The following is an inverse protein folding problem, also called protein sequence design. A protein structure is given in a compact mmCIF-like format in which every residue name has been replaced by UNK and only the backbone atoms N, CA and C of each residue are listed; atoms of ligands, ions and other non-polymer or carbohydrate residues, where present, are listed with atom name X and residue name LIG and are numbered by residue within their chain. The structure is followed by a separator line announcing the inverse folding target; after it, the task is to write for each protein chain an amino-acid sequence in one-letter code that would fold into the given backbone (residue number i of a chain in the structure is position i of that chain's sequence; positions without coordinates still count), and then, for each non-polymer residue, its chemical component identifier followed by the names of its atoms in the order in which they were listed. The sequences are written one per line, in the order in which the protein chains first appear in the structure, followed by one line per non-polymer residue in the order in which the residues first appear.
data_IF_013069702928
#
_entry.id   IF_013069702928
#
_cell.length_a   1.000
_cell.length_b   1.000
_cell.length_c   1.000
_cell.angle_alpha   90.00
_cell.angle_beta   90.00
_cell.angle_gamma   90.00
#
_symmetry.space_group_name_H-M   'P 1'
#
loop_
_entity.id
_entity.type
_entity.pdbx_description
1 polymer ?
#
# COMPACT_ATOMS: atom_id res chain seq x y z
N UNK A 1 4.97 -34.70 -45.18
CA UNK A 1 4.29 -33.29 -44.66
C UNK A 1 3.07 -33.57 -44.05
N UNK A 2 2.74 -34.23 -43.36
CA UNK A 2 1.25 -33.49 -42.21
C UNK A 2 1.99 -33.72 -40.99
N UNK A 3 3.70 -34.43 -40.85
CA UNK A 3 3.54 -34.15 -39.27
C UNK A 3 4.99 -32.99 -39.31
N UNK A 4 5.47 -32.49 -39.87
CA UNK A 4 6.76 -31.48 -40.52
C UNK A 4 5.39 -30.03 -40.10
N UNK A 5 4.26 -30.18 -40.44
CA UNK A 5 3.16 -28.94 -39.88
C UNK A 5 2.96 -29.16 -38.49
N UNK A 6 2.39 -30.12 -37.83
CA UNK A 6 2.38 -30.37 -36.75
C UNK A 6 3.24 -29.97 -35.93
N UNK A 7 4.72 -30.10 -35.79
CA UNK A 7 5.54 -29.52 -35.50
C UNK A 7 5.88 -28.48 -35.10
N UNK A 8 5.92 -27.73 -36.62
CA UNK A 8 5.64 -26.27 -36.70
C UNK A 8 4.68 -25.50 -35.90
N UNK A 9 3.42 -26.03 -35.84
CA UNK A 9 2.09 -25.50 -34.86
C UNK A 9 2.60 -25.65 -32.90
N UNK A 10 2.96 -26.98 -32.61
CA UNK A 10 3.85 -26.87 -31.64
C UNK A 10 4.76 -25.89 -31.27
N UNK A 11 5.69 -25.77 -31.94
CA UNK A 11 6.62 -24.94 -31.93
C UNK A 11 6.65 -23.39 -31.18
N UNK A 12 5.24 -22.95 -32.47
CA UNK A 12 4.72 -22.00 -32.30
C UNK A 12 4.05 -21.58 -31.17
N UNK A 13 3.39 -22.55 -30.64
CA UNK A 13 2.47 -22.67 -29.44
C UNK A 13 3.91 -22.53 -28.00
N UNK A 14 4.72 -22.79 -28.09
CA UNK A 14 5.46 -22.99 -26.96
C UNK A 14 6.46 -21.61 -26.62
N UNK A 15 6.23 -20.96 -27.73
CA UNK A 15 6.66 -19.21 -27.68
C UNK A 15 5.90 -18.34 -27.59
N UNK A 16 4.57 -18.74 -27.06
CA UNK A 16 3.42 -17.67 -26.88
C UNK A 16 3.39 -17.91 -25.35
N UNK A 17 4.83 -17.57 -24.40
CA UNK A 17 4.83 -17.05 -22.99
C UNK A 17 5.31 -15.89 -23.05
N UNK A 18 4.57 -14.72 -23.87
CA UNK A 18 4.83 -13.56 -23.79
C UNK A 18 4.56 -13.20 -22.30
N UNK A 19 5.39 -12.67 -21.28
CA UNK A 19 5.30 -11.76 -20.32
C UNK A 19 5.56 -9.96 -20.96
N UNK A 20 4.00 -9.87 -21.02
CA UNK A 20 4.05 -8.74 -21.75
C UNK A 20 4.44 -7.53 -21.14
N UNK A 21 5.71 -7.80 -21.24
CA UNK A 21 6.05 -6.47 -20.66
C UNK A 21 7.46 -5.72 -21.26
N UNK A 22 7.17 -4.75 -21.44
CA UNK A 22 7.53 -3.28 -22.39
C UNK A 22 8.93 -3.59 -22.13
N UNK A 23 10.10 -2.97 -23.07
CA UNK A 23 11.19 -2.17 -22.80
C UNK A 23 11.18 -1.32 -21.75
N UNK A 24 12.92 -0.96 -21.15
CA UNK A 24 12.69 -0.03 -20.89
C UNK A 24 12.72 1.28 -21.75
N UNK A 25 12.97 0.97 -23.05
CA UNK A 25 13.21 2.48 -23.77
C UNK A 25 11.54 2.86 -23.96
N UNK A 26 10.84 1.89 -24.42
CA UNK A 26 9.34 1.91 -24.54
C UNK A 26 8.72 2.44 -23.16
N UNK A 27 8.80 1.70 -22.41
CA UNK A 27 8.22 2.63 -21.01
C UNK A 27 8.68 4.12 -20.63
N UNK A 28 9.97 4.26 -21.56
CA UNK A 28 10.49 5.86 -20.91
C UNK A 28 9.64 6.79 -22.22
N UNK A 29 9.65 5.99 -23.39
CA UNK A 29 8.78 7.29 -24.41
C UNK A 29 7.21 7.23 -23.66
N UNK A 30 6.52 6.30 -23.67
CA UNK A 30 5.20 6.72 -22.99
C UNK A 30 5.51 7.55 -21.42
N UNK A 31 6.37 7.69 -20.91
CA UNK A 31 6.95 8.64 -19.51
C UNK A 31 6.86 7.18 -18.11
N UNK A 32 7.38 6.52 -18.45
CA UNK A 32 7.30 5.75 -17.41
C UNK A 32 8.95 5.10 -17.09
N UNK A 33 8.85 5.02 -15.57
CA UNK A 33 10.53 4.44 -15.24
C UNK A 33 10.55 3.35 -14.79
N UNK A 34 10.51 1.76 -15.66
CA UNK A 34 10.12 0.57 -15.30
C UNK A 34 11.03 0.53 -14.22
N UNK A 35 12.16 1.38 -13.75
CA UNK A 35 13.11 0.87 -12.60
C UNK A 35 12.56 1.24 -11.29
N UNK A 36 11.43 1.85 -11.12
CA UNK A 36 11.22 2.41 -9.88
C UNK A 36 9.48 2.56 -10.10
N UNK A 37 8.73 1.59 -11.13
CA UNK A 37 7.30 2.04 -10.80
C UNK A 37 7.11 0.28 -10.96
N UNK A 38 6.17 0.32 -9.76
CA UNK A 38 5.65 -0.16 -9.09
C UNK A 38 4.07 -0.88 -9.35
N UNK A 39 3.97 -2.08 -9.55
CA UNK A 39 2.29 -2.32 -10.10
C UNK A 39 1.23 -2.17 -9.51
N UNK A 40 1.44 -2.06 -7.76
CA UNK A 40 0.27 -1.49 -6.88
C UNK A 40 0.68 0.12 -7.49
N UNK A 41 0.93 0.59 -7.74
CA UNK A 41 0.83 2.13 -8.36
C UNK A 41 0.10 2.35 -9.54
N UNK A 42 -0.13 1.58 -10.54
CA UNK A 42 -1.18 1.72 -11.57
C UNK A 42 -2.36 1.62 -10.81
N UNK A 43 -2.32 0.34 -9.72
CA UNK A 43 -4.15 0.21 -9.26
C UNK A 43 -4.38 1.78 -8.98
N UNK A 44 -3.56 2.75 -7.80
CA UNK A 44 -4.29 3.89 -7.98
C UNK A 44 -4.48 4.73 -9.10
N UNK A 45 -3.98 4.68 -10.15
CA UNK A 45 -4.80 5.64 -11.58
C UNK A 45 -6.34 5.91 -11.63
N UNK A 46 -7.20 4.60 -11.29
CA UNK A 46 -8.22 4.41 -11.33
C UNK A 46 -9.17 5.80 -10.51
N UNK A 47 -8.51 6.12 -9.55
CA UNK A 47 -8.94 6.59 -8.17
C UNK A 47 -8.40 8.24 -8.67
N UNK A 48 -7.78 8.75 -9.26
CA UNK A 48 -7.74 10.42 -9.73
C UNK A 48 -8.27 10.06 -11.39
N UNK A 49 -8.92 9.45 -12.08
CA UNK A 49 -9.39 9.55 -13.17
C UNK A 49 -8.59 9.27 -14.56
N UNK A 50 -7.12 8.63 -14.39
CA UNK A 50 -6.02 8.49 -15.09
C UNK A 50 -6.34 7.28 -15.68
N UNK A 51 -7.32 6.60 -15.87
CA UNK A 51 -7.84 5.07 -16.47
C UNK A 51 -6.97 4.89 -18.00
N UNK A 52 -6.96 5.69 -18.31
CA UNK A 52 -6.18 5.82 -19.99
C UNK A 52 -4.66 4.87 -19.74
N UNK A 53 -4.27 5.59 -18.78
CA UNK A 53 -2.49 5.18 -18.32
C UNK A 53 -2.63 3.77 -18.22
N UNK A 54 -3.78 2.78 -17.72
CA UNK A 54 -3.59 1.90 -16.79
C UNK A 54 -2.81 0.64 -17.38
N UNK A 55 -3.22 0.74 -19.00
CA UNK A 55 -2.62 -0.67 -19.09
C UNK A 55 -0.87 -0.41 -19.78
N UNK A 56 -0.50 0.66 -20.24
CA UNK A 56 0.54 0.97 -20.41
C UNK A 56 1.61 1.11 -18.89
N UNK A 57 0.84 1.68 -17.83
CA UNK A 57 1.37 1.29 -16.70
C UNK A 57 1.88 0.00 -16.15
N UNK A 58 0.55 -0.62 -16.51
CA UNK A 58 0.39 -2.44 -16.15
C UNK A 58 1.98 -2.97 -17.23
N UNK A 59 2.12 -2.78 -18.04
CA UNK A 59 2.93 -3.72 -19.30
C UNK A 59 4.23 -2.64 -18.42
N UNK A 60 4.53 -1.59 -18.38
CA UNK A 60 6.04 -0.94 -17.34
C UNK A 60 6.25 -1.48 -15.80
N UNK A 61 5.20 -1.99 -15.05
CA UNK A 61 5.63 -1.84 -13.73
C UNK A 61 6.23 -3.13 -13.40
N UNK A 62 7.59 -3.49 -12.87
CA UNK A 62 7.14 -4.34 -11.65
C UNK A 62 6.49 -5.05 -10.89
N UNK A 63 6.48 -6.19 -10.60
CA UNK A 63 5.30 -7.16 -9.88
C UNK A 63 6.47 -6.64 -8.22
N UNK A 64 5.54 -6.50 -7.18
CA UNK A 64 6.48 -6.38 -5.43
C UNK A 64 6.10 -7.53 -5.47
N UNK A 65 7.20 -8.03 -4.43
CA UNK A 65 7.27 -9.14 -3.64
C UNK A 65 6.21 -8.68 -2.97
N UNK A 66 5.03 -9.66 -1.88
CA UNK A 66 4.72 -8.94 -0.56
C UNK A 66 5.41 -8.98 -0.08
N UNK A 67 6.11 -7.89 0.69
CA UNK A 67 6.39 -7.78 2.30
C UNK A 67 5.69 -8.54 3.19
N UNK A 68 6.09 -9.70 3.82
CA UNK A 68 5.27 -10.32 4.71
C UNK A 68 6.16 -9.56 5.22
N UNK A 69 5.02 -8.75 6.77
CA UNK A 69 5.64 -8.95 8.10
C UNK A 69 4.49 -9.15 9.12
N UNK A 70 5.25 -9.88 10.30
CA UNK A 70 4.23 -9.72 11.55
C UNK A 70 3.27 -8.52 11.50
N UNK A 71 2.23 -8.98 11.61
CA UNK A 71 0.70 -8.44 12.19
C UNK A 71 0.43 -8.27 13.11
N UNK A 72 0.13 -7.10 13.90
CA UNK A 72 -0.12 -6.68 15.02
C UNK A 72 -1.78 -7.30 15.76
N UNK A 73 -2.01 -7.98 16.85
CA UNK A 73 -3.38 -7.95 16.99
C UNK A 73 -4.25 -6.59 17.30
N UNK A 74 -3.34 -5.67 18.41
CA UNK A 74 -3.83 -4.25 18.98
C UNK A 74 -2.93 -3.16 18.64
N UNK A 75 -3.84 -1.96 18.34
CA UNK A 75 -2.88 -0.95 18.35
C UNK A 75 -3.17 0.07 18.83
N UNK A 76 -2.66 1.07 19.63
CA UNK A 76 -3.02 2.56 20.66
C UNK A 76 -2.69 3.36 19.60
N UNK A 77 -3.53 4.25 19.57
CA UNK A 77 -3.03 6.13 19.37
C UNK A 77 -3.21 6.75 20.23
N UNK A 78 -2.05 7.14 20.79
CA UNK A 78 -2.12 8.28 21.98
C UNK A 78 -1.77 9.48 21.79
N UNK A 79 -2.72 10.50 22.05
CA UNK A 79 -2.93 12.05 22.05
C UNK A 79 -2.85 12.88 22.81
N UNK A 80 -2.57 13.89 23.28
CA UNK A 80 -2.90 15.28 24.52
C UNK A 80 -4.02 16.10 23.46
N UNK A 81 -5.00 16.21 23.62
CA UNK A 81 -6.22 17.46 23.50
C UNK A 81 -5.40 18.51 23.78
N UNK A 82 -4.36 19.04 24.39
CA UNK A 82 -4.19 20.10 24.00
C UNK A 82 -3.04 19.99 23.19
N UNK A 83 -2.66 19.54 22.26
CA UNK A 83 -1.33 19.42 21.29
C UNK A 83 -1.90 19.22 20.08
N UNK A 84 -3.65 17.73 19.93
CA UNK A 84 -3.60 17.20 18.42
C UNK A 84 -4.23 18.83 17.83
N UNK A 85 -4.78 19.51 18.21
CA UNK A 85 -5.26 21.09 16.82
C UNK A 85 -3.63 21.50 16.52
N UNK A 86 -2.80 21.03 16.22
CA UNK A 86 -1.58 21.72 15.78
C UNK A 86 -1.68 20.40 14.29
N UNK A 87 -2.13 19.24 14.74
CA UNK A 87 -2.07 18.20 13.52
C UNK A 87 -3.43 18.11 12.94
N UNK A 88 -3.73 18.80 12.07
CA UNK A 88 -5.19 18.56 11.43
C UNK A 88 -5.48 17.51 10.98
N UNK A 89 -4.87 16.27 10.27
CA UNK A 89 -4.64 15.13 9.80
C UNK A 89 -5.29 14.30 11.03
N UNK A 90 -3.95 14.06 11.69
CA UNK A 90 -4.52 13.40 12.60
C UNK A 90 -5.52 13.72 13.97
N UNK A 91 -5.94 14.76 14.10
CA UNK A 91 -7.14 14.85 14.60
C UNK A 91 -8.14 14.97 13.96
N UNK A 92 -8.33 15.07 12.44
CA UNK A 92 -9.54 14.67 11.94
C UNK A 92 -9.68 13.23 11.76
N UNK A 93 -8.50 12.25 11.83
CA UNK A 93 -8.88 10.78 12.11
C UNK A 93 -8.86 10.44 13.51
N UNK A 94 -8.54 10.98 14.04
CA UNK A 94 -9.15 10.57 15.59
C UNK A 94 -10.31 11.43 16.51
N UNK A 95 -10.92 12.36 15.88
CA UNK A 95 -11.78 13.17 16.34
C UNK A 95 -13.20 12.90 15.55
N UNK A 96 -12.86 12.35 13.77
CA UNK A 96 -13.49 12.11 12.97
C UNK A 96 -14.51 10.49 13.39
N UNK A 97 -13.81 10.12 14.35
CA UNK A 97 -14.33 8.38 14.58
C UNK A 97 -13.91 7.42 13.16
N UNK A 98 -13.23 7.90 12.35
CA UNK A 98 -12.65 7.20 11.75
C UNK A 98 -11.70 5.77 11.92
N UNK A 99 -11.16 6.16 13.08
CA UNK A 99 -11.12 4.24 13.92
C UNK A 99 -11.20 3.94 14.27
N UNK A 100 -12.94 3.60 13.99
CA UNK A 100 -14.17 3.13 14.32
C UNK A 100 -14.35 1.64 13.52
N UNK A 101 -13.25 1.53 12.27
CA UNK A 101 -13.46 0.69 11.06
C UNK A 101 -12.35 -0.53 11.57
N UNK A 102 -11.81 -0.43 12.93
CA UNK A 102 -11.08 -1.50 13.09
C UNK A 102 -11.49 -1.87 14.63
N UNK A 103 -12.58 -1.52 15.12
CA UNK A 103 -13.32 -2.21 16.27
C UNK A 103 -12.54 -2.46 17.42
N UNK A 104 -11.91 -3.30 17.96
CA UNK A 104 -11.09 -3.75 19.36
C UNK A 104 -9.84 -3.96 19.43
N UNK A 105 -9.98 -3.73 18.04
CA UNK A 105 -8.27 -3.41 17.32
C UNK A 105 -7.16 -2.23 17.38
N UNK A 106 -7.83 -1.38 16.75
CA UNK A 106 -7.65 0.13 17.26
C UNK A 106 -8.46 0.68 18.57
N UNK A 107 -6.96 1.14 19.40
CA UNK A 107 -7.42 2.02 20.88
C UNK A 107 -7.08 3.55 21.21
N UNK A 108 -8.07 4.34 20.70
CA UNK A 108 -7.68 5.97 21.04
C UNK A 108 -7.77 6.41 22.17
N UNK A 109 -6.61 7.08 22.82
CA UNK A 109 -6.37 7.35 24.21
C UNK A 109 -5.77 8.42 24.49
N UNK A 110 -6.34 9.51 25.09
CA UNK A 110 -5.68 10.65 25.65
C UNK A 110 -4.76 10.25 26.64
N UNK A 111 -3.66 11.00 26.44
CA UNK A 111 -2.43 11.47 26.89
C UNK A 111 -2.13 12.42 26.88
N UNK A 112 -1.97 13.04 28.38
CA UNK A 112 -1.49 14.50 28.57
C UNK A 112 -0.04 14.87 28.06
N UNK A 113 0.40 15.83 27.66
CA UNK A 113 1.67 16.14 27.46
C UNK A 113 2.48 15.73 25.44
N UNK A 114 1.78 14.32 25.46
CA UNK A 114 2.17 13.63 24.22
C UNK A 114 1.78 14.22 22.73
N UNK A 115 2.79 13.97 21.57
CA UNK A 115 2.20 14.47 20.78
C UNK A 115 1.84 13.03 20.14
N UNK A 116 0.78 13.28 19.25
CA UNK A 116 0.51 11.92 18.11
C UNK A 116 0.99 11.29 17.48
N UNK A 117 0.78 9.75 18.46
CA UNK A 117 2.04 8.42 18.75
C UNK A 117 0.58 7.10 18.21
N UNK A 118 1.38 6.30 17.28
CA UNK A 118 0.82 5.12 17.09
C UNK A 118 1.56 3.94 17.77
N UNK A 119 0.92 2.99 18.34
CA UNK A 119 2.09 2.12 19.50
C UNK A 119 1.22 0.71 19.20
N UNK A 120 1.77 -0.08 18.29
CA UNK A 120 1.82 -1.73 17.72
C UNK A 120 2.13 -2.23 18.88
N UNK A 121 1.34 -3.23 19.28
CA UNK A 121 1.39 -4.09 20.75
C UNK A 121 1.32 -5.38 20.05
N UNK A 122 2.40 -6.39 21.17
CA UNK A 122 1.68 -7.91 20.42
C UNK A 122 0.88 -8.54 21.21
N UNK A 123 0.22 -9.66 21.50
CA UNK A 123 -0.59 -10.59 22.32
C UNK A 123 -0.39 -10.54 24.12
N UNK A 124 0.60 -10.26 24.02
CA UNK A 124 1.05 -9.96 25.45
C UNK A 124 0.77 -8.57 25.99
N UNK A 125 0.67 -7.68 25.02
CA UNK A 125 0.01 -6.54 25.16
C UNK A 125 1.53 -5.37 25.58
N UNK A 126 2.90 -5.94 25.02
CA UNK A 126 3.90 -5.55 25.21
C UNK A 126 4.28 -4.34 24.05
N UNK A 127 4.46 -3.17 23.68
CA UNK A 127 5.06 -2.41 22.62
C UNK A 127 5.75 -2.73 22.11
N UNK A 128 5.67 -3.37 20.49
CA UNK A 128 6.81 -3.58 19.80
C UNK A 128 7.10 -2.75 18.79
N UNK A 129 6.11 -1.72 18.20
CA UNK A 129 6.39 -0.06 17.61
C UNK A 129 5.89 0.53 17.79
N UNK A 130 6.70 2.11 17.86
CA UNK A 130 6.00 3.26 18.34
C UNK A 130 6.50 4.23 17.41
N UNK A 131 5.26 5.06 16.84
CA UNK A 131 5.51 5.78 15.29
C UNK A 131 5.21 7.09 15.87
N UNK A 132 5.61 8.28 15.09
CA UNK A 132 5.54 9.26 15.52
C UNK A 132 4.04 9.40 14.13
N UNK A 133 2.92 9.95 14.34
CA UNK A 133 2.08 10.30 13.21
C UNK A 133 2.04 11.98 12.82
N UNK A 134 2.29 12.44 13.47
CA UNK A 134 2.29 14.33 13.16
C UNK A 134 2.16 15.09 11.66
N UNK A 135 2.94 14.05 10.54
CA UNK A 135 2.85 14.80 9.61
C UNK A 135 2.19 13.44 8.71
N UNK A 136 1.63 12.86 9.31
CA UNK A 136 1.14 11.34 8.68
C UNK A 136 -0.53 11.90 8.24
N UNK A 137 -1.37 12.01 6.96
CA UNK A 137 -2.36 12.09 6.10
C UNK A 137 -3.27 10.85 7.03
N UNK A 138 -4.91 11.12 6.95
CA UNK A 138 -5.71 10.00 7.33
C UNK A 138 -5.49 8.80 6.28
N UNK A 139 -5.26 8.91 4.97
CA UNK A 139 -4.83 8.00 4.21
C UNK A 139 -3.65 7.50 4.84
N UNK A 140 -2.90 7.71 5.19
CA UNK A 140 -1.30 6.93 5.77
C UNK A 140 -1.68 6.35 6.80
N UNK A 141 -2.45 6.63 7.87
CA UNK A 141 -2.83 5.99 8.73
C UNK A 141 -3.43 4.92 8.89
N UNK A 142 -4.38 5.20 8.06
CA UNK A 142 -5.24 4.02 7.34
C UNK A 142 -4.69 2.93 6.36
N UNK A 143 -4.11 3.02 5.49
CA UNK A 143 -3.02 2.27 5.04
C UNK A 143 -2.18 1.16 5.67
N UNK A 144 -1.66 2.05 6.63
CA UNK A 144 -0.88 1.44 7.80
C UNK A 144 -1.64 0.43 8.33
N UNK A 145 -2.42 1.45 9.20
CA UNK A 145 -3.22 0.10 9.73
C UNK A 145 -4.07 -0.97 9.50
N UNK A 146 -4.20 -0.79 7.73
CA UNK A 146 -4.66 -2.41 6.93
C UNK A 146 -3.87 -3.09 7.09
N UNK A 147 -2.43 -2.88 6.38
CA UNK A 147 -1.59 -3.63 6.12
C UNK A 147 -1.16 -4.47 7.35
N UNK A 148 -1.02 -3.17 9.17
CA UNK A 148 -0.21 -3.97 10.35
C UNK A 148 -1.17 -4.25 10.97
N UNK A 149 -2.77 -4.17 10.98
CA UNK A 149 -3.37 -4.98 11.64
C UNK A 149 -3.69 -6.63 11.50
N UNK A 150 -3.73 -7.29 12.28
CA UNK A 150 -4.67 -8.81 12.28
C UNK A 150 -5.73 -8.65 11.56
#
# INVERSE_FOLDING_TARGET
MQYLLILSILIVALTIRGDDSMTEEECSELGFNKKSLQCSTCAKLNSFGLEELYTDCDSCCTKEKAVSHDKYPVAYIEYCDCNIARFPQAQAFIKGGMGSQWGSQLKVRHVRGVLPTLIMRDSKGKAQKTLNIESWNTDTITEFLNDWLE
#
